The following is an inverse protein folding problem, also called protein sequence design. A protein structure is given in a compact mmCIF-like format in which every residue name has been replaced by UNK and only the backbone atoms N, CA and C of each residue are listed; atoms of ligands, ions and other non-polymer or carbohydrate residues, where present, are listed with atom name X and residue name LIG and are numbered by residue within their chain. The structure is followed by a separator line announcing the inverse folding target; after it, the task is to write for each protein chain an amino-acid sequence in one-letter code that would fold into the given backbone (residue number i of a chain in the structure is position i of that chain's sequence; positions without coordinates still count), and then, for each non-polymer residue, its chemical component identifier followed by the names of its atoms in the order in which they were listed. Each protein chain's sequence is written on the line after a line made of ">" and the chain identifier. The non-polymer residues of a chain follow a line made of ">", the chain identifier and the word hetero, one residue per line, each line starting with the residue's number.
data_IF_576508908422
#
_entry.id   IF_576508908422
#
_cell.length_a   1.000
_cell.length_b   1.000
_cell.length_c   1.000
_cell.angle_alpha   90.00
_cell.angle_beta   90.00
_cell.angle_gamma   90.00
#
_symmetry.space_group_name_H-M   'P 1'
#
loop_
_entity.id
_entity.type
_entity.pdbx_description
1 polymer ?
#
# COMPACT_ATOMS: atom_id res chain seq x y z
N UNK A 1 35.51 58.20 18.34
CA UNK A 1 33.78 57.46 18.02
C UNK A 1 32.75 57.56 19.25
N UNK A 2 33.10 57.43 20.40
CA UNK A 2 32.59 57.04 21.60
C UNK A 2 32.27 58.61 22.66
N UNK A 3 32.91 59.78 22.25
CA UNK A 3 32.35 60.99 23.00
C UNK A 3 31.24 61.71 22.94
N UNK A 4 30.64 61.38 21.15
CA UNK A 4 29.75 61.78 21.15
C UNK A 4 28.06 61.36 21.61
N UNK A 5 28.31 60.03 22.25
CA UNK A 5 27.16 59.75 22.33
C UNK A 5 26.96 60.17 23.55
N UNK A 6 27.90 60.80 24.69
CA UNK A 6 27.81 60.90 26.14
C UNK A 6 26.80 62.16 26.37
N UNK A 7 26.86 63.59 25.26
CA UNK A 7 26.18 64.75 25.06
C UNK A 7 24.98 64.91 24.87
N UNK A 8 24.48 63.38 24.44
CA UNK A 8 22.93 63.50 24.12
C UNK A 8 22.40 62.68 24.80
N UNK A 9 22.70 62.56 25.79
CA UNK A 9 21.66 62.06 27.18
C UNK A 9 21.54 63.10 28.01
N UNK A 10 21.98 64.37 28.00
CA UNK A 10 22.11 64.97 28.85
C UNK A 10 20.65 65.77 29.18
N UNK A 11 20.17 66.48 27.82
CA UNK A 11 18.75 67.33 27.69
C UNK A 11 17.33 66.50 27.94
N UNK A 12 16.48 66.76 28.71
CA UNK A 12 15.15 66.09 28.81
C UNK A 12 14.81 65.87 27.46
N UNK A 13 14.80 66.47 26.78
CA UNK A 13 14.10 66.00 25.23
C UNK A 13 14.64 64.81 24.41
N UNK A 14 15.89 64.08 25.34
CA UNK A 14 16.33 62.77 24.35
C UNK A 14 15.95 61.42 25.38
N UNK A 15 15.23 62.05 26.57
CA UNK A 15 14.83 60.85 27.36
C UNK A 15 13.21 60.31 26.74
N UNK A 16 12.52 61.21 26.03
CA UNK A 16 11.03 60.97 25.09
C UNK A 16 11.28 60.50 24.25
N UNK A 17 12.84 61.02 23.23
CA UNK A 17 13.25 60.35 21.99
C UNK A 17 13.27 58.88 21.80
N UNK A 18 13.99 58.50 23.37
CA UNK A 18 14.48 56.95 23.57
C UNK A 18 13.58 57.03 24.11
N UNK A 19 12.84 56.74 24.61
CA UNK A 19 11.10 56.27 24.68
C UNK A 19 10.30 55.70 23.85
N UNK A 20 10.20 56.80 22.79
CA UNK A 20 9.67 56.67 21.48
C UNK A 20 10.25 55.84 20.70
N UNK A 21 11.11 55.91 20.67
CA UNK A 21 12.49 54.85 19.98
C UNK A 21 12.22 53.07 20.96
N UNK A 22 11.96 53.10 21.63
CA UNK A 22 12.14 52.10 22.45
C UNK A 22 10.47 51.43 22.43
N UNK A 23 9.29 52.15 22.30
CA UNK A 23 8.28 51.78 22.34
C UNK A 23 8.27 51.79 20.40
N UNK A 24 8.65 52.03 19.68
CA UNK A 24 8.26 51.71 18.15
C UNK A 24 9.30 50.19 18.05
N UNK A 25 10.55 50.05 18.47
CA UNK A 25 11.38 49.01 18.10
C UNK A 25 10.27 47.68 18.74
N UNK A 26 9.90 48.16 20.09
CA UNK A 26 9.10 46.56 20.72
C UNK A 26 7.72 46.79 19.78
N UNK A 27 7.42 47.37 19.10
CA UNK A 27 5.88 47.07 18.72
C UNK A 27 6.12 46.65 17.02
N UNK A 28 7.61 47.25 16.53
CA UNK A 28 7.94 45.89 15.58
C UNK A 28 8.55 44.83 15.22
N UNK A 29 9.31 44.83 16.52
CA UNK A 29 9.54 42.84 17.02
C UNK A 29 8.44 42.25 17.48
N UNK A 30 7.33 43.11 18.44
CA UNK A 30 5.89 42.16 18.23
C UNK A 30 5.37 41.96 17.06
N UNK A 31 5.18 43.11 16.09
CA UNK A 31 5.01 42.95 15.12
C UNK A 31 5.17 41.60 14.05
N UNK A 32 6.18 41.58 13.84
CA UNK A 32 7.61 40.60 13.24
C UNK A 32 7.64 39.20 13.94
N UNK A 33 7.10 38.80 15.29
CA UNK A 33 6.64 37.85 16.21
C UNK A 33 5.47 37.41 15.78
N UNK A 34 4.56 38.30 16.01
CA UNK A 34 3.11 37.58 15.28
C UNK A 34 3.35 37.41 13.86
N UNK A 35 3.72 38.27 13.14
CA UNK A 35 3.40 37.57 11.74
C UNK A 35 4.09 35.70 11.62
N UNK A 36 5.54 35.72 12.15
CA UNK A 36 6.21 34.32 12.53
C UNK A 36 5.25 33.32 13.22
N UNK A 37 4.44 33.62 14.12
CA UNK A 37 3.44 33.01 14.73
C UNK A 37 2.41 32.67 13.91
N UNK A 38 2.29 33.37 13.24
CA UNK A 38 0.67 33.30 12.22
C UNK A 38 1.35 32.48 10.98
N UNK A 39 2.16 32.23 10.66
CA UNK A 39 2.90 31.96 9.86
C UNK A 39 3.13 30.17 9.92
N UNK A 40 3.57 30.36 11.13
CA UNK A 40 3.90 28.76 11.71
C UNK A 40 2.73 28.41 11.85
N UNK A 41 1.82 29.03 12.42
CA UNK A 41 0.34 28.28 13.00
C UNK A 41 -0.24 27.64 11.47
N UNK A 42 -0.15 28.58 10.13
CA UNK A 42 -1.09 28.08 9.11
C UNK A 42 -0.42 27.14 8.38
N UNK A 43 1.10 27.35 8.46
CA UNK A 43 1.95 26.22 7.87
C UNK A 43 1.28 24.52 8.65
N UNK A 44 1.80 24.34 9.87
CA UNK A 44 1.58 23.25 10.89
C UNK A 44 -0.07 23.00 10.70
N UNK A 45 -1.05 23.98 10.37
CA UNK A 45 -2.42 23.51 9.97
C UNK A 45 -2.53 22.89 8.73
N UNK A 46 -1.89 23.56 7.50
CA UNK A 46 -1.71 22.86 6.17
C UNK A 46 -1.13 21.40 6.15
N UNK A 47 0.04 21.39 6.77
CA UNK A 47 0.71 19.83 7.09
C UNK A 47 -0.14 18.85 7.51
N UNK A 48 -0.82 19.47 8.80
CA UNK A 48 -2.18 18.36 9.61
C UNK A 48 -3.24 18.10 8.57
N UNK A 49 -3.83 18.56 7.99
CA UNK A 49 -4.84 18.79 7.14
C UNK A 49 -4.35 17.55 5.63
N UNK A 50 -2.53 17.76 5.01
CA UNK A 50 -2.19 16.90 4.40
C UNK A 50 -1.97 15.86 4.51
N UNK A 51 -1.78 15.81 6.07
CA UNK A 51 -1.65 14.39 6.87
C UNK A 51 -2.92 13.28 6.89
N UNK A 52 -3.74 14.08 6.90
CA UNK A 52 -5.41 13.24 7.21
C UNK A 52 -5.27 12.61 6.07
N UNK A 53 -5.38 13.38 4.87
CA UNK A 53 -5.64 12.79 3.41
C UNK A 53 -4.95 11.81 3.10
N UNK A 54 -4.07 11.99 3.15
CA UNK A 54 -2.86 10.75 3.62
C UNK A 54 -2.53 9.30 4.11
N UNK A 55 -3.55 10.16 5.43
CA UNK A 55 -3.87 9.05 6.56
C UNK A 55 -4.56 8.26 5.60
N UNK A 56 -6.06 8.94 5.38
CA UNK A 56 -7.09 8.38 4.52
C UNK A 56 -7.00 7.25 3.57
N UNK A 57 -5.84 7.48 2.50
CA UNK A 57 -5.79 6.99 0.91
C UNK A 57 -4.58 5.92 1.46
N UNK A 58 -3.76 5.68 2.63
CA UNK A 58 -3.55 4.74 3.20
C UNK A 58 -4.14 3.88 4.13
N UNK A 59 -5.09 4.31 4.28
CA UNK A 59 -5.81 3.22 5.55
C UNK A 59 -7.34 2.84 4.53
N UNK A 60 -7.77 3.37 3.12
CA UNK A 60 -8.10 2.63 1.88
C UNK A 60 -7.08 1.68 1.26
N UNK A 61 -5.73 2.11 1.07
CA UNK A 61 -5.09 0.97 0.39
C UNK A 61 -4.76 -0.28 1.25
N UNK A 62 -4.92 0.06 2.45
CA UNK A 62 -5.09 -1.36 3.44
C UNK A 62 -6.09 -1.81 3.81
N UNK A 63 -7.55 -1.29 3.50
CA UNK A 63 -8.45 -2.00 3.07
C UNK A 63 -8.60 -3.26 2.08
N UNK A 64 -8.29 -2.27 0.72
CA UNK A 64 -8.52 -3.14 -0.36
C UNK A 64 -6.89 -3.99 -0.37
N UNK A 65 -5.80 -4.32 0.53
CA UNK A 65 -5.51 -5.34 0.70
C UNK A 65 -5.94 -6.42 1.74
N UNK A 66 -6.68 -5.89 2.64
CA UNK A 66 -7.14 -6.64 3.35
C UNK A 66 -8.68 -7.88 2.53
N UNK A 67 -9.23 -6.88 1.72
CA UNK A 67 -10.03 -7.76 0.67
C UNK A 67 -9.50 -8.24 -0.20
N UNK A 68 -8.43 -8.48 -0.71
CA UNK A 68 -7.27 -9.45 -1.48
C UNK A 68 -7.05 -10.19 -0.40
N UNK A 69 -6.61 -9.93 0.52
CA UNK A 69 -6.25 -11.49 1.57
C UNK A 69 -7.62 -12.27 1.28
N UNK A 70 -8.06 -11.78 1.99
CA UNK A 70 -10.00 -12.58 2.29
C UNK A 70 -10.26 -13.36 0.86
N UNK A 71 -10.22 -12.73 -0.46
CA UNK A 71 -9.99 -13.51 -1.62
C UNK A 71 -9.18 -14.26 -1.72
N UNK A 72 -7.84 -14.84 -1.83
CA UNK A 72 -6.77 -15.39 -1.58
C UNK A 72 -7.66 -16.51 -0.40
N UNK A 73 -7.91 -16.51 0.96
CA UNK A 73 -8.58 -17.32 2.00
C UNK A 73 -9.79 -18.17 1.20
N UNK A 74 -10.68 -17.39 0.74
CA UNK A 74 -11.46 -18.29 0.09
C UNK A 74 -11.35 -19.45 -1.30
N UNK A 75 -10.53 -18.59 -2.09
CA UNK A 75 -10.26 -19.11 -3.37
C UNK A 75 -9.01 -19.95 -3.73
N UNK A 76 -7.76 -19.97 -2.66
CA UNK A 76 -6.86 -20.69 -3.13
C UNK A 76 -7.02 -21.69 -2.73
N UNK A 77 -8.00 -22.37 -2.27
CA UNK A 77 -8.16 -24.43 -1.52
C UNK A 77 -8.51 -24.95 -3.03
N UNK A 78 -9.62 -24.45 -3.19
CA UNK A 78 -10.27 -24.90 -4.63
C UNK A 78 -8.73 -24.38 -6.55
N UNK A 79 -8.83 -23.48 -6.08
CA UNK A 79 -7.17 -23.37 -7.56
C UNK A 79 -6.03 -24.23 -7.18
N UNK A 80 -5.76 -23.93 -5.82
CA UNK A 80 -4.39 -25.71 -5.76
C UNK A 80 -4.97 -27.00 -5.87
N UNK A 81 -6.68 -27.19 -5.83
CA UNK A 81 -6.91 -28.84 -6.08
C UNK A 81 -7.09 -28.62 -7.67
N UNK A 82 -7.32 -27.10 -8.48
CA UNK A 82 -7.17 -27.47 -10.16
C UNK A 82 -5.79 -27.49 -10.22
N UNK A 83 -5.02 -26.95 -9.54
CA UNK A 83 -3.39 -26.86 -10.21
C UNK A 83 -3.31 -28.45 -9.85
N UNK A 84 -3.27 -29.15 -8.82
CA UNK A 84 -3.09 -30.73 -9.08
C UNK A 84 -3.56 -31.52 -10.07
N UNK A 85 -4.82 -31.21 -10.58
CA UNK A 85 -5.65 -31.65 -11.47
C UNK A 85 -4.93 -31.37 -12.65
N UNK A 86 -4.71 -30.41 -13.08
CA UNK A 86 -3.41 -30.10 -14.44
C UNK A 86 -2.22 -30.52 -13.91
N UNK A 87 -1.10 -30.70 -13.03
CA UNK A 87 0.29 -31.38 -12.75
C UNK A 87 0.17 -33.14 -13.10
N UNK A 88 -1.04 -33.26 -12.74
CA UNK A 88 -1.37 -34.79 -12.71
C UNK A 88 -1.83 -35.03 -14.02
N UNK A 89 -2.55 -34.24 -14.72
CA UNK A 89 -2.73 -34.68 -16.63
C UNK A 89 -1.35 -34.39 -17.09
N UNK A 90 -0.25 -33.27 -16.83
CA UNK A 90 0.85 -33.34 -16.87
C UNK A 90 1.80 -34.99 -16.91
N UNK A 91 1.34 -35.26 -15.75
CA UNK A 91 2.43 -36.41 -15.51
C UNK A 91 2.00 -37.78 -16.02
N UNK A 92 1.02 -38.09 -16.91
CA UNK A 92 -0.04 -39.42 -17.32
C UNK A 92 0.01 -38.85 -18.21
N UNK A 93 0.63 -37.43 -19.41
CA UNK A 93 0.53 -37.79 -20.74
C UNK A 93 -0.68 -37.03 -21.37
N UNK A 94 -1.81 -36.32 -20.22
CA UNK A 94 -2.73 -36.53 -21.01
C UNK A 94 -2.92 -34.91 -21.30
N UNK A 95 -3.86 -34.20 -22.15
CA UNK A 95 -4.14 -32.41 -22.41
C UNK A 95 -5.02 -32.42 -21.85
N UNK A 96 -4.95 -30.75 -21.50
CA UNK A 96 -6.12 -30.07 -21.59
C UNK A 96 -6.48 -28.88 -22.15
N UNK A 97 -7.99 -28.94 -22.53
CA UNK A 97 -8.32 -27.66 -23.14
C UNK A 97 -8.09 -26.35 -22.71
N UNK A 98 -7.99 -25.29 -23.11
CA UNK A 98 -7.42 -24.24 -22.61
C UNK A 98 -8.95 -23.39 -21.50
N UNK A 99 -10.11 -24.09 -22.08
CA UNK A 99 -11.40 -23.56 -21.34
C UNK A 99 -10.97 -24.43 -19.77
N UNK A 100 -10.61 -26.22 -19.75
CA UNK A 100 -10.47 -26.62 -18.41
C UNK A 100 -9.18 -25.83 -18.01
N UNK A 101 -8.16 -25.35 -18.18
CA UNK A 101 -7.02 -25.27 -17.24
C UNK A 101 -7.68 -23.47 -17.07
N UNK A 102 -8.37 -22.69 -17.73
CA UNK A 102 -8.98 -21.59 -17.34
C UNK A 102 -7.60 -20.27 -17.06
N UNK A 103 -8.14 -19.46 -16.01
CA UNK A 103 -7.61 -18.51 -16.06
C UNK A 103 -8.29 -17.66 -14.50
N UNK A 104 -7.53 -17.93 -13.49
CA UNK A 104 -7.33 -17.19 -12.28
C UNK A 104 -7.54 -15.50 -12.07
N UNK A 105 -8.45 -15.00 -11.59
CA UNK A 105 -8.17 -13.43 -11.57
C UNK A 105 -7.40 -13.66 -10.11
N UNK A 106 -6.28 -13.01 -10.69
CA UNK A 106 -5.51 -12.48 -9.60
C UNK A 106 -5.45 -11.00 -9.30
N UNK A 107 -6.46 -10.74 -8.15
CA UNK A 107 -6.63 -9.32 -7.89
C UNK A 107 -5.14 -9.01 -7.09
N UNK A 108 -4.75 -7.41 -7.30
CA UNK A 108 -3.32 -6.46 -7.04
C UNK A 108 -4.33 -5.52 -6.24
N UNK A 109 -3.83 -5.31 -4.81
CA UNK A 109 -4.24 -4.25 -3.96
C UNK A 109 -2.94 -3.14 -4.37
N UNK A 110 -3.72 -1.98 -4.18
CA UNK A 110 -3.16 -0.71 -4.81
C UNK A 110 -2.03 -0.58 -3.66
N UNK A 111 -0.78 -0.66 -4.00
CA UNK A 111 0.81 0.19 -2.97
C UNK A 111 0.92 1.55 -3.45
N UNK A 112 0.45 2.03 -2.41
CA UNK A 112 0.80 3.57 -2.55
C UNK A 112 2.32 3.97 -2.26
N UNK A 113 2.58 5.25 -3.07
CA UNK A 113 3.89 5.48 -2.91
C UNK A 113 3.99 6.55 -2.36
N UNK A 114 4.60 6.16 -0.75
CA UNK A 114 4.58 7.42 0.14
C UNK A 114 6.35 7.94 0.06
N UNK A 115 6.54 8.89 0.06
CA UNK A 115 7.85 9.48 0.14
C UNK A 115 8.28 9.34 1.72
N UNK A 116 9.47 10.13 2.01
CA UNK A 116 9.42 10.18 3.40
C UNK A 116 8.96 11.00 4.11
N UNK A 117 8.51 12.54 3.28
CA UNK A 117 7.93 13.53 3.74
C UNK A 117 6.52 13.18 3.75
N UNK A 118 5.57 12.27 3.26
CA UNK A 118 4.54 11.50 3.84
C UNK A 118 4.46 11.01 4.69
N UNK A 119 5.08 10.42 5.44
CA UNK A 119 5.36 9.52 6.28
C UNK A 119 5.43 10.42 7.35
N UNK A 120 6.24 11.71 7.68
CA UNK A 120 6.69 12.45 8.40
C UNK A 120 5.23 13.30 8.69
N UNK A 121 4.46 13.68 7.87
CA UNK A 121 2.89 14.41 7.85
C UNK A 121 2.06 12.92 8.65
N UNK A 122 2.00 11.98 7.81
CA UNK A 122 1.26 10.67 8.50
C UNK A 122 1.33 10.75 10.18
N UNK A 123 2.57 10.68 10.10
CA UNK A 123 2.81 10.58 12.03
C UNK A 123 2.36 11.31 12.72
N UNK A 124 1.93 12.95 12.57
CA UNK A 124 1.54 14.08 12.95
C UNK A 124 0.05 13.47 13.18
N UNK A 125 -0.81 12.75 12.57
CA UNK A 125 -1.68 12.88 12.63
C UNK A 125 -2.30 11.07 13.24
N UNK A 126 -1.43 9.81 12.58
CA UNK A 126 -1.83 8.89 12.94
C UNK A 126 -1.01 8.63 14.69
N UNK A 127 -1.20 7.70 15.68
CA UNK A 127 -0.68 7.09 16.50
C UNK A 127 0.46 6.20 16.18
N UNK A 128 1.38 6.26 16.43
CA UNK A 128 2.57 5.15 16.70
C UNK A 128 2.37 3.66 16.01
N UNK A 129 1.25 2.87 16.74
CA UNK A 129 0.82 1.65 15.91
C UNK A 129 0.20 2.07 14.68
N UNK A 130 -0.90 2.73 14.46
CA UNK A 130 -1.28 3.11 13.43
C UNK A 130 -0.58 2.93 12.45
N UNK A 131 1.04 4.09 12.52
CA UNK A 131 1.95 4.43 11.73
C UNK A 131 2.91 3.18 11.19
N UNK A 132 2.70 2.28 12.32
CA UNK A 132 3.26 1.12 12.22
C UNK A 132 2.77 -0.10 11.15
N UNK A 133 1.46 -0.15 11.44
CA UNK A 133 0.47 -0.95 10.71
C UNK A 133 0.13 -0.49 9.07
N UNK A 134 0.24 0.47 8.94
CA UNK A 134 0.62 0.90 7.22
C UNK A 134 1.78 0.79 6.92
N UNK A 135 2.97 0.88 7.46
CA UNK A 135 3.88 0.69 7.01
C UNK A 135 3.95 -1.30 6.56
N UNK A 136 4.11 -1.52 7.76
CA UNK A 136 4.12 -3.13 7.02
C UNK A 136 2.79 -4.08 6.68
N UNK A 137 1.55 -3.14 5.89
CA UNK A 137 0.62 -3.38 5.29
C UNK A 137 1.20 -3.09 3.73
N UNK A 138 1.68 -1.85 4.05
CA UNK A 138 2.68 -1.18 2.63
C UNK A 138 3.44 -2.51 2.28
N UNK A 139 4.55 -2.59 2.80
CA UNK A 139 5.38 -3.92 2.75
C UNK A 139 5.12 -4.99 2.19
N UNK A 140 3.95 -5.54 2.96
CA UNK A 140 3.28 -6.64 2.63
C UNK A 140 2.03 -6.41 1.21
N UNK A 141 1.60 -5.55 0.22
CA UNK A 141 0.98 -5.27 -0.20
C UNK A 141 1.96 -5.17 -1.68
N UNK A 142 3.29 -5.02 -1.63
CA UNK A 142 4.78 -4.93 -2.15
C UNK A 142 4.90 -6.39 -2.51
N UNK A 143 5.49 -7.21 -1.75
CA UNK A 143 5.55 -9.04 -1.70
C UNK A 143 3.91 -9.70 -2.06
N UNK A 144 2.53 -9.46 -1.86
CA UNK A 144 1.64 -9.89 -2.65
C UNK A 144 1.80 -9.40 -4.30
N UNK A 145 1.78 -8.61 -4.60
CA UNK A 145 1.96 -7.96 -5.52
C UNK A 145 2.81 -8.86 -6.90
N UNK A 146 4.06 -8.90 -6.03
CA UNK A 146 5.50 -9.60 -6.68
C UNK A 146 5.01 -11.07 -6.93
N UNK A 147 4.39 -11.73 -5.85
CA UNK A 147 3.58 -13.34 -6.00
C UNK A 147 2.43 -13.49 -7.12
N UNK A 148 1.70 -12.61 -6.88
CA UNK A 148 0.42 -12.32 -7.95
C UNK A 148 1.08 -12.37 -9.25
N UNK A 149 1.62 -11.71 -9.72
CA UNK A 149 2.90 -11.56 -11.15
C UNK A 149 3.67 -12.89 -11.26
N UNK A 150 4.37 -13.32 -10.58
CA UNK A 150 4.72 -13.90 -10.45
C UNK A 150 3.73 -15.60 -11.05
N UNK A 151 2.66 -16.03 -10.11
CA UNK A 151 1.25 -16.82 -10.63
C UNK A 151 1.12 -16.71 -11.51
N UNK A 152 0.85 -15.73 -12.05
CA UNK A 152 -0.13 -15.54 -13.84
C UNK A 152 0.95 -15.74 -14.10
N UNK A 153 2.66 -15.65 -14.64
CA UNK A 153 3.38 -15.88 -15.52
C UNK A 153 3.66 -17.45 -15.37
N UNK A 154 3.83 -18.35 -14.22
CA UNK A 154 3.67 -19.79 -14.30
C UNK A 154 2.38 -20.15 -14.54
N UNK A 155 1.20 -19.62 -14.57
CA UNK A 155 -0.12 -20.01 -14.68
C UNK A 155 -0.30 -20.31 -16.36
N UNK A 156 0.46 -19.28 -16.84
CA UNK A 156 0.67 -19.53 -18.57
C UNK A 156 0.90 -20.40 -19.27
N UNK A 157 2.37 -20.37 -18.44
CA UNK A 157 2.71 -22.36 -18.95
C UNK A 157 1.88 -23.42 -18.77
N UNK A 158 1.22 -23.25 -18.02
CA UNK A 158 -0.45 -25.01 -18.24
C UNK A 158 -0.93 -24.80 -19.83
N UNK A 159 -1.02 -23.33 -20.57
CA UNK A 159 -1.67 -23.54 -21.93
C UNK A 159 -0.33 -24.31 -22.60
N UNK A 160 0.77 -25.05 -22.32
CA UNK A 160 1.51 -25.88 -22.77
C UNK A 160 1.24 -27.44 -23.50
N UNK A 161 -0.31 -27.65 -22.26
CA UNK A 161 -0.95 -29.04 -22.11
C UNK A 161 -2.04 -29.18 -23.72
N UNK A 162 -2.13 -27.56 -23.95
CA UNK A 162 -3.81 -27.04 -24.69
C UNK A 162 -3.47 -28.09 -26.48
N UNK A 163 -4.06 -29.05 -26.53
CA UNK A 163 -3.86 -29.49 -27.69
C UNK A 163 -4.31 -28.65 -29.07
N UNK A 164 -4.97 -27.58 -28.48
CA UNK A 164 -5.38 -26.64 -29.97
C UNK A 164 -4.09 -25.72 -30.54
N UNK A 165 -2.71 -25.59 -29.04
CA UNK A 165 -1.51 -25.57 -29.89
C UNK A 165 -0.69 -26.41 -30.40
N UNK A 166 -0.75 -27.69 -30.10
CA UNK A 166 -0.37 -28.86 -30.82
C UNK A 166 0.03 -29.59 -29.63
N UNK A 167 0.67 -30.92 -29.88
CA UNK A 167 0.85 -31.87 -28.77
C UNK A 167 2.08 -31.69 -28.30
N UNK A 168 2.32 -31.87 -26.57
CA UNK A 168 2.72 -31.54 -25.32
C UNK A 168 4.11 -32.48 -25.43
N UNK A 169 5.27 -32.21 -25.48
CA UNK A 169 6.14 -32.68 -25.86
C UNK A 169 6.17 -33.15 -24.38
N UNK A 170 7.26 -34.06 -23.94
CA UNK A 170 7.79 -34.85 -22.36
C UNK A 170 8.51 -33.11 -21.79
N UNK A 171 9.03 -32.57 -22.48
CA UNK A 171 9.82 -31.09 -21.91
C UNK A 171 8.89 -30.43 -21.88
N UNK A 172 7.61 -30.07 -22.32
CA UNK A 172 6.36 -29.10 -21.92
C UNK A 172 5.76 -29.80 -20.86
N UNK A 173 5.73 -31.16 -20.58
CA UNK A 173 4.97 -31.65 -19.77
C UNK A 173 5.93 -31.54 -18.25
N UNK A 174 7.18 -31.46 -18.31
CA UNK A 174 7.96 -31.33 -17.08
C UNK A 174 7.76 -29.74 -16.51
N UNK A 175 7.87 -29.17 -17.57
CA UNK A 175 7.64 -27.67 -17.81
C UNK A 175 6.54 -27.37 -16.86
N UNK A 176 5.41 -28.22 -17.22
CA UNK A 176 3.92 -27.99 -16.55
C UNK A 176 3.88 -28.32 -14.95
N UNK A 177 4.82 -29.53 -15.05
CA UNK A 177 4.70 -29.69 -13.24
C UNK A 177 5.86 -28.74 -12.67
N UNK A 178 6.67 -28.23 -13.19
CA UNK A 178 7.10 -27.24 -12.12
C UNK A 178 6.51 -25.88 -12.05
N UNK A 179 6.03 -25.55 -13.24
CA UNK A 179 4.97 -24.51 -13.10
C UNK A 179 3.99 -24.77 -12.12
N UNK A 180 3.18 -26.02 -11.90
CA UNK A 180 2.39 -25.96 -10.61
C UNK A 180 2.86 -26.63 -9.57
N UNK A 181 3.94 -26.86 -9.25
CA UNK A 181 4.61 -26.73 -8.13
C UNK A 181 4.63 -25.62 -7.26
N UNK A 182 5.42 -24.44 -8.41
CA UNK A 182 5.47 -23.63 -7.80
C UNK A 182 4.55 -22.61 -7.38
N UNK A 183 3.07 -23.03 -8.60
CA UNK A 183 2.04 -21.92 -7.99
C UNK A 183 1.37 -22.65 -7.13
N UNK A 184 1.30 -23.68 -6.70
CA UNK A 184 0.97 -24.34 -5.06
C UNK A 184 1.95 -23.71 -4.51
N UNK A 185 2.65 -24.02 -3.97
CA UNK A 185 3.60 -23.26 -3.34
C UNK A 185 3.47 -21.94 -2.65
N UNK A 186 3.08 -21.05 -4.13
CA UNK A 186 2.76 -19.30 -4.34
C UNK A 186 1.01 -19.55 -2.74
N UNK A 187 0.31 -20.47 -4.14
CA UNK A 187 -1.20 -20.21 -3.11
C UNK A 187 -1.27 -20.92 -1.48
N UNK A 188 -0.19 -21.65 -1.16
CA UNK A 188 -0.07 -21.72 0.29
C UNK A 188 0.59 -20.41 0.87
N UNK A 189 1.71 -20.23 0.39
CA UNK A 189 2.18 -18.69 1.31
C UNK A 189 0.74 -17.83 1.23
N UNK A 190 0.18 -17.21 0.08
CA UNK A 190 -0.80 -16.26 0.13
C UNK A 190 -2.29 -16.92 1.16
N UNK A 191 -2.38 -18.22 1.28
CA UNK A 191 -3.05 -18.52 2.43
C UNK A 191 -2.64 -18.52 3.74
N UNK A 192 -1.61 -18.95 4.12
CA UNK A 192 -0.86 -19.36 5.83
C UNK A 192 -0.30 -17.82 6.20
N UNK A 193 0.21 -16.94 5.13
CA UNK A 193 0.92 -15.48 5.65
C UNK A 193 -0.94 -14.78 5.57
N UNK A 194 -1.98 -15.35 6.76
CA UNK A 194 -2.20 -13.93 6.87
C UNK A 194 -0.93 -12.97 7.55
N UNK A 195 -0.63 -12.33 5.97
CA UNK A 195 0.27 -10.81 6.37
C UNK A 195 -0.47 -10.08 7.39
N UNK A 196 0.26 -9.69 8.24
CA UNK A 196 -0.21 -9.13 9.68
C UNK A 196 -1.38 -10.36 10.13
N UNK A 197 -0.83 -10.18 12.26
CA UNK A 197 -2.04 -10.91 12.83
C UNK A 197 -3.04 -9.79 12.35
N UNK A 198 -4.42 -10.43 12.62
CA UNK A 198 -5.73 -9.47 12.34
C UNK A 198 -5.35 -8.10 13.25
N UNK A 199 -4.93 -8.16 14.71
CA UNK A 199 -4.27 -7.77 15.57
C UNK A 199 -3.42 -6.37 14.77
N UNK A 200 -3.08 -6.45 13.57
CA UNK A 200 -2.39 -5.11 13.30
C UNK A 200 -3.40 -4.39 12.80
N UNK A 201 -4.42 -4.90 12.01
CA UNK A 201 -5.61 -4.10 11.51
C UNK A 201 -6.62 -3.39 12.57
N UNK A 202 -6.17 -3.81 13.61
CA UNK A 202 -7.27 -3.25 14.40
C UNK A 202 -6.91 -1.96 14.82
N UNK A 203 -5.46 -1.67 14.73
CA UNK A 203 -5.44 0.17 15.34
C UNK A 203 -6.14 0.87 14.42
N UNK A 204 -5.87 0.77 13.13
CA UNK A 204 -6.92 1.43 11.58
C UNK A 204 -8.44 1.35 11.55
N UNK A 205 -9.11 0.42 12.48
CA UNK A 205 -10.67 -0.18 12.94
C UNK A 205 -10.28 -0.54 11.35
N UNK A 206 -10.04 -1.38 10.46
CA UNK A 206 -10.07 -2.34 10.02
C UNK A 206 -10.13 -3.48 10.74
N UNK A 207 -11.53 -4.65 10.13
CA UNK A 207 -11.21 -6.23 10.34
C UNK A 207 -10.88 -7.11 9.06
N UNK A 208 -12.18 -8.11 9.32
CA UNK A 208 -12.39 -8.49 7.98
C UNK A 208 -13.16 -7.43 6.89
N UNK A 209 -12.59 -7.29 5.89
CA UNK A 209 -13.08 -6.43 4.93
C UNK A 209 -13.48 -7.39 3.96
N UNK A 210 -14.95 -7.39 3.46
CA UNK A 210 -15.07 -7.99 2.42
C UNK A 210 -14.72 -8.54 1.14
N UNK A 211 -15.07 -8.60 0.47
CA UNK A 211 -13.69 -9.32 -0.61
C UNK A 211 -14.82 -8.14 -1.74
N UNK A 212 -14.40 -7.62 -2.81
CA UNK A 212 -14.61 -6.28 -3.44
C UNK A 212 -15.69 -7.24 -4.16
N UNK A 213 -17.10 -6.72 -4.04
CA UNK A 213 -18.04 -7.28 -5.31
C UNK A 213 -18.00 -7.30 -6.56
N UNK A 214 -16.89 -6.44 -7.29
CA UNK A 214 -16.81 -6.31 -8.63
C UNK A 214 -15.50 -7.36 -8.90
N UNK A 215 -14.74 -8.06 -8.00
CA UNK A 215 -14.23 -9.08 -8.41
C UNK A 215 -15.17 -10.23 -8.02
N UNK A 216 -16.14 -10.59 -7.31
CA UNK A 216 -16.84 -11.81 -6.71
C UNK A 216 -17.94 -11.77 -8.39
N UNK A 217 -18.47 -11.04 -8.83
CA UNK A 217 -19.49 -10.99 -10.30
C UNK A 217 -18.44 -11.43 -11.29
N UNK A 218 -16.96 -11.53 -11.55
CA UNK A 218 -16.47 -11.76 -12.47
C UNK A 218 -15.86 -13.45 -12.74
N UNK A 219 -15.84 -13.81 -11.33
CA UNK A 219 -15.13 -14.86 -10.63
C UNK A 219 -16.14 -15.91 -10.79
N UNK A 220 -16.05 -17.31 -10.59
CA UNK A 220 -16.99 -18.51 -10.15
C UNK A 220 -16.48 -19.22 -8.80
N UNK A 221 -16.93 -20.24 -8.83
CA UNK A 221 -16.81 -20.94 -7.40
C UNK A 221 -15.57 -20.74 -7.05
N UNK A 222 -14.34 -21.42 -7.89
CA UNK A 222 -13.42 -21.46 -7.80
C UNK A 222 -12.52 -19.98 -7.85
N UNK A 223 -12.78 -19.12 -8.00
CA UNK A 223 -11.77 -17.92 -8.47
C UNK A 223 -11.15 -17.42 -9.53
N UNK A 224 -11.96 -18.59 -10.70
CA UNK A 224 -11.75 -18.23 -11.77
C UNK A 224 -12.31 -17.39 -13.22
N UNK A 225 -11.75 -16.12 -13.73
CA UNK A 225 -12.50 -15.66 -14.62
C UNK A 225 -13.85 -16.40 -15.41
N UNK A 226 -14.82 -15.83 -15.59
CA UNK A 226 -16.17 -16.22 -15.98
C UNK A 226 -16.28 -16.17 -17.73
N UNK A 227 -15.09 -15.38 -17.94
CA UNK A 227 -15.26 -14.87 -19.44
C UNK A 227 -13.88 -14.44 -20.38
N UNK A 228 -13.14 -15.76 -19.64
CA UNK A 228 -11.84 -16.15 -20.36
C UNK A 228 -12.47 -17.59 -21.29
N UNK A 229 -12.17 -16.99 -22.56
CA UNK A 229 -12.51 -17.45 -23.18
C UNK A 229 -11.48 -16.81 -24.90
#
# INVERSE_FOLDING_TARGET
>A
MFQTVRHWWGSGRGKLTTRLFVFEFVVVVAGVLAAQALANWVGTRAEREQGQRLFADATESARQLDSTLGYWQRFAPCLRSHVASISLAAANGGSMTGDVIGRPAVPRPVEPQFSADDWRKIALVATPEQAQSLRELQATASVHNAYASEMARQWSTFRLLDPSLGAASSEDRSRVRAAAMQVDSTLRWMMHRRMGNPADLRPLGLGSTPIDPAILSRVDSCGMLKDWR
#
